data_IF_471869194418
#
_entry.id   IF_471869194418
#
_cell.length_a   1.000
_cell.length_b   1.000
_cell.length_c   1.000
_cell.angle_alpha   90.00
_cell.angle_beta   90.00
_cell.angle_gamma   90.00
#
_symmetry.space_group_name_H-M   'P 1'
#
loop_
_entity.id
_entity.type
_entity.pdbx_description
1 polymer ?
#
# COMPACT_ATOMS: atom_id res chain seq x y z
N UNK A 1 -68.56 -17.64 38.76
CA UNK A 1 -67.06 -18.11 39.09
C UNK A 1 -65.78 -17.85 37.99
N UNK A 2 -65.45 -16.86 38.10
CA UNK A 2 -63.93 -16.80 38.42
C UNK A 2 -63.23 -17.02 37.34
N UNK A 3 -62.03 -16.13 36.01
CA UNK A 3 -60.80 -16.44 36.74
C UNK A 3 -60.30 -15.51 36.11
N UNK A 4 -59.67 -14.61 36.48
CA UNK A 4 -58.56 -13.09 35.88
C UNK A 4 -57.40 -14.28 35.43
N UNK A 5 -57.08 -13.75 34.30
CA UNK A 5 -55.46 -14.08 33.71
C UNK A 5 -54.81 -12.61 33.14
N UNK A 6 -54.93 -11.71 33.91
CA UNK A 6 -53.70 -10.73 33.26
C UNK A 6 -52.78 -11.33 32.28
N UNK A 7 -52.76 -10.58 31.43
CA UNK A 7 -51.76 -10.45 30.31
C UNK A 7 -50.16 -9.51 30.53
N UNK A 8 -49.32 -10.09 31.33
CA UNK A 8 -48.08 -9.43 31.69
C UNK A 8 -47.57 -9.27 29.96
N UNK A 9 -47.41 -7.55 29.67
CA UNK A 9 -46.35 -7.06 28.28
C UNK A 9 -44.97 -7.40 28.98
N UNK A 10 -43.98 -8.06 28.29
CA UNK A 10 -42.84 -7.17 28.48
C UNK A 10 -42.39 -5.86 27.63
N UNK A 11 -42.27 -5.20 28.91
CA UNK A 11 -41.43 -3.82 28.21
C UNK A 11 -39.69 -3.53 27.73
N UNK A 12 -39.97 -2.95 26.22
CA UNK A 12 -39.04 -3.13 25.86
C UNK A 12 -37.74 -1.82 26.89
N UNK A 13 -36.49 -1.81 26.69
CA UNK A 13 -35.51 -0.98 27.65
C UNK A 13 -35.84 -0.19 26.45
N UNK A 14 -35.78 1.26 26.76
CA UNK A 14 -35.31 2.62 26.29
C UNK A 14 -33.64 2.84 25.90
N UNK A 15 -33.93 2.34 24.25
CA UNK A 15 -32.69 2.81 24.00
C UNK A 15 -32.19 4.51 24.35
N UNK A 16 -30.87 4.08 25.28
CA UNK A 16 -30.22 5.67 25.62
C UNK A 16 -29.55 5.49 24.17
N UNK A 17 -30.04 7.08 24.03
CA UNK A 17 -29.08 7.97 23.31
C UNK A 17 -28.00 8.04 23.95
N UNK A 18 -26.68 7.47 23.56
CA UNK A 18 -25.44 7.80 23.35
C UNK A 18 -25.23 9.31 23.03
N UNK A 19 -24.71 10.22 23.42
CA UNK A 19 -24.58 11.53 23.03
C UNK A 19 -23.07 11.46 22.84
N UNK A 20 -22.46 11.69 21.51
CA UNK A 20 -21.35 11.68 20.73
C UNK A 20 -20.60 12.94 21.68
N UNK A 21 -19.20 13.06 22.44
CA UNK A 21 -18.72 13.43 22.84
C UNK A 21 -17.98 14.45 22.23
N UNK A 22 -18.18 15.29 21.06
CA UNK A 22 -17.56 15.95 19.80
C UNK A 22 -16.97 17.70 20.17
N UNK A 23 -18.07 17.74 21.47
CA UNK A 23 -17.52 19.51 21.90
C UNK A 23 -16.93 19.63 22.54
N UNK A 24 -16.40 19.18 23.73
CA UNK A 24 -15.74 19.77 24.71
C UNK A 24 -14.13 19.16 24.40
N UNK A 25 -13.53 18.84 23.60
CA UNK A 25 -12.37 18.51 23.70
C UNK A 25 -11.19 20.00 23.06
N UNK A 26 -11.99 20.66 21.87
CA UNK A 26 -11.91 21.74 21.68
C UNK A 26 -11.42 22.89 22.63
N UNK A 27 -12.20 23.45 23.67
CA UNK A 27 -12.20 24.57 24.53
C UNK A 27 -10.66 24.01 25.45
N UNK A 28 -10.43 22.96 25.87
CA UNK A 28 -9.36 22.81 26.49
C UNK A 28 -8.35 23.00 25.92
N UNK A 29 -8.71 22.61 24.90
CA UNK A 29 -6.81 22.65 23.81
C UNK A 29 -6.78 24.04 24.16
N UNK A 30 -8.08 25.32 23.37
CA UNK A 30 -7.11 26.02 23.05
C UNK A 30 -7.11 27.16 24.50
N UNK A 31 -7.47 26.68 25.84
CA UNK A 31 -6.95 27.14 27.17
C UNK A 31 -5.79 26.62 28.00
N UNK A 32 -5.35 25.12 27.16
CA UNK A 32 -3.55 24.70 27.29
C UNK A 32 -3.08 25.62 26.85
N UNK A 33 -3.50 26.54 25.16
CA UNK A 33 -2.41 26.96 24.67
C UNK A 33 -2.08 28.28 25.07
N UNK A 34 -3.34 28.89 25.92
CA UNK A 34 -3.32 29.88 26.43
C UNK A 34 -2.52 30.46 27.83
N UNK A 35 -2.46 28.88 28.28
CA UNK A 35 -1.78 28.97 29.73
C UNK A 35 -0.31 28.66 29.35
N UNK A 36 0.28 28.52 27.86
CA UNK A 36 1.46 28.15 27.78
C UNK A 36 1.83 26.98 27.78
N UNK A 37 1.30 26.14 28.21
CA UNK A 37 1.38 24.55 27.97
C UNK A 37 1.38 24.00 26.01
N UNK A 38 2.06 23.80 26.12
CA UNK A 38 2.44 23.22 24.41
C UNK A 38 0.98 21.62 24.64
N UNK A 39 0.57 22.24 23.42
CA UNK A 39 -0.84 20.89 22.65
C UNK A 39 0.75 19.94 23.54
N UNK A 40 0.13 18.64 23.52
CA UNK A 40 0.53 17.29 23.27
C UNK A 40 1.04 17.06 21.91
N UNK A 41 2.41 17.37 21.73
CA UNK A 41 3.14 17.75 20.65
C UNK A 41 3.33 15.64 20.16
N UNK A 42 2.98 15.74 18.78
CA UNK A 42 2.67 14.19 18.60
C UNK A 42 4.41 13.69 19.21
N UNK A 43 4.25 12.41 19.54
CA UNK A 43 5.38 11.64 19.85
C UNK A 43 6.73 11.52 18.71
N UNK A 44 6.16 11.81 17.44
CA UNK A 44 6.98 11.95 16.19
C UNK A 44 7.50 13.60 16.13
N UNK A 45 6.73 14.95 16.65
CA UNK A 45 7.31 16.03 17.00
C UNK A 45 8.30 16.29 18.05
N UNK A 46 7.77 15.56 19.06
CA UNK A 46 8.72 15.17 20.21
C UNK A 46 10.31 14.20 19.55
N UNK A 47 10.25 13.46 18.88
CA UNK A 47 11.31 13.27 18.02
C UNK A 47 12.22 13.48 17.23
N UNK A 48 11.62 14.36 16.37
CA UNK A 48 11.71 15.28 15.17
C UNK A 48 12.59 16.48 15.96
N UNK A 49 12.44 16.93 16.85
CA UNK A 49 12.87 18.13 17.49
C UNK A 49 13.99 17.56 18.75
N UNK A 50 14.07 16.49 19.21
CA UNK A 50 15.24 15.83 19.62
C UNK A 50 16.00 15.53 18.51
N UNK A 51 15.89 15.16 17.26
CA UNK A 51 17.28 14.85 16.41
C UNK A 51 17.78 16.54 16.39
N UNK A 52 16.34 17.05 16.07
CA UNK A 52 17.23 18.50 15.23
C UNK A 52 18.31 18.79 16.58
N UNK A 53 17.81 18.88 18.40
CA UNK A 53 18.51 19.22 19.00
C UNK A 53 19.92 18.21 19.48
N UNK A 54 20.07 17.01 18.93
CA UNK A 54 21.00 15.75 18.84
C UNK A 54 22.23 16.24 17.97
N UNK A 55 21.48 17.13 16.87
CA UNK A 55 22.52 17.97 15.78
C UNK A 55 23.20 18.83 15.70
N UNK A 56 22.13 19.78 16.69
CA UNK A 56 23.18 21.29 17.34
C UNK A 56 24.05 21.28 18.25
N UNK A 57 23.66 20.24 19.17
CA UNK A 57 24.50 20.00 20.37
C UNK A 57 25.83 19.38 19.94
N UNK A 58 25.62 17.99 18.93
CA UNK A 58 26.80 17.54 18.46
C UNK A 58 27.08 16.22 19.34
N UNK A 59 25.71 15.95 20.64
CA UNK A 59 25.72 14.83 21.08
C UNK A 59 25.86 13.67 20.34
N UNK A 60 27.06 12.79 20.88
CA UNK A 60 27.60 11.50 20.16
C UNK A 60 26.49 9.89 20.65
N UNK A 61 25.31 10.68 21.32
CA UNK A 61 24.16 9.56 21.59
C UNK A 61 23.89 8.50 20.64
N UNK A 62 23.80 9.42 19.28
CA UNK A 62 23.37 8.54 18.05
C UNK A 62 24.87 9.24 17.05
N UNK A 63 25.38 7.63 16.18
CA UNK A 63 26.09 8.30 15.14
C UNK A 63 24.90 8.80 13.88
N UNK A 64 25.64 9.29 13.23
CA UNK A 64 25.27 10.08 11.94
C UNK A 64 24.47 9.23 10.85
N UNK A 65 24.77 7.90 10.72
CA UNK A 65 23.74 7.04 10.00
C UNK A 65 22.50 6.66 11.07
N UNK A 66 22.66 6.59 11.78
CA UNK A 66 21.49 6.33 13.10
C UNK A 66 20.53 7.43 13.23
N UNK A 67 20.93 8.74 12.95
CA UNK A 67 20.12 10.00 12.56
C UNK A 67 19.48 9.83 11.51
N UNK A 68 20.30 9.89 10.25
CA UNK A 68 20.11 9.75 9.04
C UNK A 68 18.75 8.10 8.57
N UNK A 69 18.49 6.96 9.38
CA UNK A 69 17.92 6.13 9.51
C UNK A 69 16.58 6.71 9.70
N UNK A 70 16.72 7.03 11.21
CA UNK A 70 15.63 7.78 11.78
C UNK A 70 14.91 8.71 11.11
N UNK A 71 15.44 9.72 10.55
CA UNK A 71 15.00 10.27 9.65
C UNK A 71 14.11 10.59 8.48
N UNK A 72 14.96 8.98 7.59
CA UNK A 72 14.31 8.25 6.63
C UNK A 72 12.89 7.78 7.04
N UNK A 73 12.91 6.84 8.17
CA UNK A 73 11.90 6.46 8.91
C UNK A 73 10.64 7.10 8.81
N UNK A 74 10.84 8.50 9.72
CA UNK A 74 10.05 9.26 9.83
C UNK A 74 9.53 9.89 8.72
N UNK A 75 10.50 10.67 7.35
CA UNK A 75 9.85 10.83 6.07
C UNK A 75 9.23 9.79 5.44
N UNK A 76 8.95 8.31 5.71
CA UNK A 76 8.81 7.63 4.50
C UNK A 76 7.50 6.95 4.94
N UNK A 77 6.65 7.44 6.01
CA UNK A 77 5.56 7.49 6.63
C UNK A 77 4.29 8.26 5.72
N UNK A 78 5.07 9.19 5.04
CA UNK A 78 4.00 9.69 4.93
C UNK A 78 4.46 9.93 3.39
N UNK A 79 5.20 8.78 2.59
CA UNK A 79 5.01 8.61 1.20
C UNK A 79 3.90 8.20 1.02
N UNK A 80 3.40 8.38 -0.29
CA UNK A 80 2.14 7.55 -1.04
C UNK A 80 2.86 6.94 -2.22
N UNK A 81 2.13 5.69 -2.85
CA UNK A 81 2.56 5.04 -3.39
C UNK A 81 2.41 5.63 -5.05
N UNK A 82 1.79 6.68 -5.03
CA UNK A 82 1.98 7.75 -5.86
C UNK A 82 2.84 8.26 -6.59
N UNK A 83 3.84 8.57 -5.72
CA UNK A 83 4.94 9.41 -5.57
C UNK A 83 6.42 8.64 -5.43
N UNK A 84 6.16 7.36 -5.85
CA UNK A 84 7.02 6.23 -6.01
C UNK A 84 7.06 5.21 -7.02
N UNK A 85 5.66 5.38 -7.61
CA UNK A 85 5.39 3.96 -8.72
C UNK A 85 5.89 4.65 -9.91
N UNK A 86 5.94 3.45 -10.52
CA UNK A 86 6.47 3.51 -12.07
C UNK A 86 5.08 4.46 -12.90
N UNK A 87 4.98 5.53 -13.39
CA UNK A 87 3.56 5.83 -14.57
C UNK A 87 3.15 4.96 -15.23
N UNK A 88 1.55 5.00 -15.72
CA UNK A 88 1.30 3.92 -16.85
C UNK A 88 2.31 4.12 -18.09
N UNK A 89 2.76 5.27 -18.25
CA UNK A 89 2.96 5.31 -19.85
C UNK A 89 4.85 4.78 -20.03
N UNK A 90 5.73 4.67 -18.23
CA UNK A 90 7.02 3.25 -18.33
C UNK A 90 6.29 2.36 -18.13
N UNK A 91 5.22 1.88 -17.79
CA UNK A 91 5.32 0.12 -18.10
C UNK A 91 5.08 -0.60 -19.13
N UNK A 92 6.47 -1.47 -19.29
CA UNK A 92 6.27 -2.94 -19.84
C UNK A 92 5.88 -3.72 -19.43
N UNK A 93 4.79 -4.24 -20.51
CA UNK A 93 4.04 -4.84 -20.27
C UNK A 93 3.86 -5.80 -21.55
N UNK A 94 2.75 -7.06 -21.27
CA UNK A 94 2.67 -8.16 -22.83
C UNK A 94 1.12 -8.19 -22.52
N UNK A 95 0.36 -8.68 -23.83
CA UNK A 95 -1.05 -9.05 -23.93
C UNK A 95 -0.75 -10.14 -23.92
N UNK A 96 -2.06 -11.01 -23.34
CA UNK A 96 -2.09 -12.29 -22.79
C UNK A 96 -2.33 -13.02 -24.42
N UNK A 97 -2.69 -12.33 -25.33
CA UNK A 97 -2.74 -12.97 -26.65
C UNK A 97 -1.51 -13.16 -27.17
N UNK A 98 -0.28 -12.42 -27.02
CA UNK A 98 1.17 -12.44 -27.30
C UNK A 98 1.95 -13.88 -27.39
N UNK A 99 3.03 -14.31 -28.13
CA UNK A 99 3.74 -15.59 -28.11
C UNK A 99 4.53 -15.85 -26.81
N UNK A 100 4.46 -16.87 -26.45
CA UNK A 100 5.99 -17.34 -25.95
C UNK A 100 7.03 -16.88 -26.26
N UNK A 101 7.34 -16.83 -27.66
CA UNK A 101 8.47 -16.24 -28.34
C UNK A 101 8.53 -14.56 -28.05
N UNK A 102 7.56 -14.09 -27.92
CA UNK A 102 7.35 -12.12 -27.85
C UNK A 102 7.57 -12.27 -26.34
N UNK A 103 7.67 -13.23 -25.46
CA UNK A 103 7.60 -12.88 -24.15
C UNK A 103 9.24 -12.97 -23.78
N UNK A 104 9.90 -14.14 -24.24
CA UNK A 104 11.02 -14.33 -24.25
C UNK A 104 11.57 -13.47 -24.27
N UNK A 105 11.30 -12.74 -25.67
CA UNK A 105 12.15 -11.48 -26.39
C UNK A 105 12.57 -10.38 -25.26
N UNK A 106 10.99 -9.84 -24.99
CA UNK A 106 10.30 -9.13 -23.88
C UNK A 106 11.73 -9.25 -22.52
N UNK A 107 11.69 -10.75 -22.00
CA UNK A 107 12.89 -10.39 -20.70
C UNK A 107 13.87 -10.31 -21.59
N UNK A 108 14.74 -10.80 -22.40
CA UNK A 108 15.80 -10.61 -22.94
C UNK A 108 16.30 -8.81 -23.20
N UNK A 109 15.46 -8.61 -23.53
CA UNK A 109 15.31 -7.17 -23.68
C UNK A 109 15.34 -5.89 -22.77
N UNK A 110 14.10 -6.61 -21.56
CA UNK A 110 13.77 -5.64 -20.42
C UNK A 110 14.53 -5.62 -19.22
N UNK A 111 15.29 -4.74 -18.56
CA UNK A 111 15.84 -5.56 -17.46
C UNK A 111 15.00 -6.02 -15.97
N UNK A 112 13.49 -6.62 -16.62
CA UNK A 112 12.78 -6.48 -15.09
C UNK A 112 12.97 -8.22 -15.30
N UNK A 113 12.65 -8.37 -13.31
CA UNK A 113 12.42 -9.92 -13.71
C UNK A 113 10.87 -10.13 -13.70
N UNK A 114 10.09 -8.94 -13.17
CA UNK A 114 8.33 -9.57 -13.23
C UNK A 114 7.76 -8.59 -14.61
N UNK A 115 6.54 -8.90 -15.66
CA UNK A 115 6.08 -8.45 -15.97
C UNK A 115 4.48 -8.38 -16.20
N UNK A 116 3.49 -7.43 -15.86
CA UNK A 116 2.54 -7.40 -16.21
C UNK A 116 1.56 -7.92 -17.52
N UNK A 117 0.74 -8.91 -17.55
CA UNK A 117 0.17 -9.27 -18.42
C UNK A 117 -1.40 -8.66 -18.48
N UNK A 118 -1.78 -8.23 -19.45
CA UNK A 118 -2.87 -7.65 -20.02
C UNK A 118 -3.91 -8.43 -20.61
N UNK A 119 -5.66 -8.07 -20.83
CA UNK A 119 -6.10 -8.50 -21.97
C UNK A 119 -6.34 -7.26 -23.29
N UNK A 120 -6.91 -6.87 -23.31
CA UNK A 120 -7.29 -5.43 -24.18
C UNK A 120 -6.38 -4.22 -24.49
N UNK A 121 -6.65 -4.06 -22.32
CA UNK A 121 -5.70 -3.02 -22.15
C UNK A 121 -5.21 -3.10 -20.54
N UNK A 122 -3.55 -2.00 -20.36
CA UNK A 122 -3.22 -2.21 -19.20
C UNK A 122 -4.61 -2.01 -18.23
N UNK A 123 -5.91 -1.63 -18.42
CA UNK A 123 -6.93 -1.46 -17.37
C UNK A 123 -7.93 -2.87 -17.72
N UNK A 124 -7.35 -4.03 -18.27
CA UNK A 124 -7.94 -5.41 -17.80
C UNK A 124 -6.78 -6.17 -17.70
N UNK A 125 -5.92 -6.02 -16.65
CA UNK A 125 -4.94 -6.73 -15.93
C UNK A 125 -5.27 -8.24 -15.49
N UNK A 126 -4.43 -9.09 -16.12
CA UNK A 126 -4.60 -10.64 -15.99
C UNK A 126 -3.63 -11.06 -14.70
N UNK A 127 -2.29 -10.36 -13.92
CA UNK A 127 -1.60 -10.43 -13.65
C UNK A 127 -0.41 -10.15 -13.66
N UNK A 128 0.78 -11.08 -13.62
CA UNK A 128 2.50 -10.74 -13.82
C UNK A 128 2.74 -12.10 -14.13
N UNK A 129 3.48 -11.95 -15.07
CA UNK A 129 4.96 -13.60 -15.79
C UNK A 129 6.65 -13.26 -14.42
N UNK A 130 6.68 -13.91 -13.54
CA UNK A 130 8.14 -13.50 -13.41
C UNK A 130 9.06 -14.35 -14.33
N UNK A 131 10.25 -13.94 -14.83
CA UNK A 131 11.52 -14.16 -15.43
C UNK A 131 12.16 -15.93 -14.36
N UNK A 132 11.60 -16.27 -13.66
CA UNK A 132 11.77 -17.24 -13.36
C UNK A 132 11.19 -18.58 -13.62
N UNK A 133 10.50 -18.53 -13.26
CA UNK A 133 8.67 -19.38 -14.57
C UNK A 133 9.13 -19.77 -15.73
N UNK A 134 9.08 -18.77 -16.40
CA UNK A 134 9.78 -18.75 -18.36
C UNK A 134 10.70 -19.70 -18.06
N UNK A 135 12.03 -19.15 -17.57
CA UNK A 135 13.24 -20.02 -17.38
C UNK A 135 13.04 -21.76 -16.95
N UNK A 136 12.17 -21.92 -16.10
CA UNK A 136 12.09 -23.71 -15.43
C UNK A 136 11.40 -23.82 -16.84
N UNK A 137 10.59 -23.37 -17.83
CA UNK A 137 9.78 -24.10 -18.67
C UNK A 137 10.35 -23.47 -20.25
N UNK A 138 11.31 -22.94 -20.35
CA UNK A 138 12.03 -22.51 -22.20
C UNK A 138 11.69 -23.67 -22.97
N UNK A 139 12.34 -24.96 -22.53
CA UNK A 139 12.06 -26.13 -23.13
C UNK A 139 10.92 -27.06 -23.60
N UNK A 140 9.87 -26.68 -22.76
CA UNK A 140 8.43 -27.56 -22.62
C UNK A 140 7.45 -26.09 -23.21
N UNK A 141 7.84 -25.40 -23.48
CA UNK A 141 6.74 -24.88 -23.86
C UNK A 141 6.71 -24.20 -25.42
N UNK A 142 6.43 -24.66 -26.37
CA UNK A 142 6.03 -23.88 -27.72
C UNK A 142 6.01 -22.77 -28.48
N UNK A 143 7.28 -22.23 -28.84
CA UNK A 143 7.48 -20.60 -29.23
C UNK A 143 5.97 -19.78 -29.77
N UNK A 144 4.92 -20.61 -30.11
CA UNK A 144 3.62 -20.24 -30.93
C UNK A 144 2.56 -19.94 -29.74
N UNK A 145 3.10 -20.74 -28.85
CA UNK A 145 1.89 -21.08 -27.53
C UNK A 145 1.28 -19.52 -26.97
N UNK A 146 0.12 -19.17 -26.82
CA UNK A 146 -0.39 -17.79 -25.63
C UNK A 146 -0.08 -18.07 -24.79
N UNK A 147 0.70 -16.64 -24.46
CA UNK A 147 0.43 -16.56 -22.91
C UNK A 147 -0.09 -16.61 -21.98
N UNK A 148 -1.69 -16.65 -22.55
CA UNK A 148 -2.56 -16.74 -21.56
C UNK A 148 -2.98 -17.91 -21.29
N UNK A 149 -2.57 -18.72 -21.93
CA UNK A 149 -2.73 -20.05 -22.07
C UNK A 149 -1.64 -21.16 -21.27
N UNK A 150 -0.08 -20.39 -20.89
CA UNK A 150 1.09 -21.57 -20.86
C UNK A 150 0.30 -21.67 -19.24
N UNK A 151 -0.14 -21.08 -18.37
CA UNK A 151 -0.20 -21.61 -16.97
C UNK A 151 0.81 -20.61 -16.40
N UNK A 152 1.71 -19.72 -16.80
CA UNK A 152 2.74 -18.99 -16.20
C UNK A 152 2.10 -17.28 -14.96
N UNK A 153 0.59 -16.82 -15.46
CA UNK A 153 0.48 -15.47 -15.06
C UNK A 153 0.20 -15.98 -13.17
N UNK A 154 0.63 -15.25 -12.59
CA UNK A 154 0.50 -14.95 -11.22
C UNK A 154 -0.17 -13.55 -10.92
N UNK A 155 -1.17 -14.08 -9.70
CA UNK A 155 -1.59 -12.76 -9.20
C UNK A 155 -0.97 -11.46 -8.66
N UNK A 156 -1.30 -10.29 -9.09
CA UNK A 156 -0.91 -8.82 -8.43
C UNK A 156 -1.70 -8.10 -7.33
N UNK A 157 -1.58 -7.37 -6.59
CA UNK A 157 -1.88 -6.73 -5.83
C UNK A 157 -2.92 -5.26 -6.74
N UNK A 158 -3.75 -5.10 -5.90
CA UNK A 158 -4.51 -3.28 -6.62
C UNK A 158 -3.74 -2.20 -5.56
N UNK A 159 -3.18 -1.46 -5.53
CA UNK A 159 -3.44 -0.06 -4.57
C UNK A 159 -3.63 0.92 -5.60
N UNK A 160 -4.54 2.08 -4.31
CA UNK A 160 -5.13 3.31 -4.97
C UNK A 160 -3.85 3.92 -4.56
N UNK A 161 -3.38 5.08 -5.99
CA UNK A 161 -2.03 5.83 -5.46
C UNK A 161 -2.09 6.92 -4.01
N UNK A 162 -3.30 7.12 -3.63
CA UNK A 162 -3.43 7.81 -2.02
C UNK A 162 -3.02 6.66 -1.03
N UNK A 163 -2.48 5.57 -1.21
CA UNK A 163 -2.68 4.60 -0.07
C UNK A 163 -0.57 4.84 -0.05
N UNK A 164 -0.48 4.97 1.85
CA UNK A 164 0.70 4.87 2.14
C UNK A 164 1.45 3.54 1.60
N UNK A 165 2.73 4.22 1.69
CA UNK A 165 3.80 3.25 0.77
C UNK A 165 4.32 1.94 1.60
N UNK A 166 4.16 2.48 2.92
CA UNK A 166 4.76 1.72 4.17
C UNK A 166 3.71 0.60 4.49
N UNK A 167 2.00 0.72 4.46
CA UNK A 167 1.30 0.13 3.97
C UNK A 167 1.01 -1.11 3.10
N UNK A 168 1.47 -0.08 2.23
CA UNK A 168 1.50 -1.54 0.80
C UNK A 168 2.66 -2.70 0.74
N UNK A 169 3.88 -2.30 1.38
CA UNK A 169 4.64 -3.20 1.42
C UNK A 169 4.52 -3.88 2.60
N UNK A 170 3.63 -3.68 3.98
CA UNK A 170 3.89 -4.72 4.98
C UNK A 170 2.38 -5.32 4.18
N UNK A 171 1.72 -4.92 3.15
CA UNK A 171 0.61 -5.73 2.54
C UNK A 171 1.26 -7.16 1.42
N UNK A 172 1.85 -6.47 0.63
CA UNK A 172 2.70 -7.24 -0.31
C UNK A 172 3.72 -8.60 0.54
N UNK A 173 4.08 -7.97 1.65
CA UNK A 173 4.98 -9.05 3.03
C UNK A 173 3.96 -10.43 3.03
N UNK A 174 2.78 -10.06 3.42
CA UNK A 174 1.79 -10.26 4.27
C UNK A 174 1.29 -11.58 3.34
N UNK A 175 0.84 -11.35 2.18
CA UNK A 175 0.51 -11.71 1.03
C UNK A 175 1.01 -12.75 -0.25
N UNK A 176 2.61 -12.54 0.30
CA UNK A 176 3.63 -12.88 -0.82
C UNK A 176 3.27 -12.28 -1.86
N UNK A 177 3.07 -10.84 -2.42
CA UNK A 177 3.29 -10.93 -3.95
C UNK A 177 3.83 -9.47 -3.46
N UNK A 178 5.05 -9.11 -5.38
CA UNK A 178 6.02 -8.38 -4.90
C UNK A 178 5.66 -7.69 -6.10
N UNK A 179 4.33 -7.10 -6.65
CA UNK A 179 4.16 -6.45 -7.50
C UNK A 179 2.57 -5.85 -7.16
N UNK A 180 2.27 -4.69 -7.17
CA UNK A 180 0.98 -3.96 -7.50
C UNK A 180 0.85 -3.11 -8.97
N UNK A 181 -0.34 -2.98 -8.98
CA UNK A 181 -1.14 -2.00 -10.13
C UNK A 181 -1.50 -0.86 -9.07
N UNK A 182 -1.19 0.10 -9.42
CA UNK A 182 -1.89 1.24 -9.01
C UNK A 182 -2.87 1.48 -9.65
N UNK A 183 -4.20 1.62 -8.84
CA UNK A 183 -5.52 1.88 -9.82
C UNK A 183 -6.30 3.68 -9.05
N UNK A 184 -7.17 3.85 -10.56
CA UNK A 184 -7.05 5.29 -10.27
C UNK A 184 -9.07 5.19 -9.44
N UNK A 185 -9.65 5.79 -9.17
CA UNK A 185 -10.99 6.13 -8.73
C UNK A 185 -12.10 5.34 -9.55
N UNK A 186 -11.87 5.16 -10.59
CA UNK A 186 -12.63 4.77 -12.03
C UNK A 186 -12.03 3.27 -12.48
N UNK A 187 -11.38 2.68 -11.73
CA UNK A 187 -10.20 1.29 -12.04
C UNK A 187 -9.51 1.50 -12.95
N UNK A 188 -9.01 2.17 -13.79
CA UNK A 188 -8.18 2.14 -14.68
C UNK A 188 -6.71 2.35 -14.23
N UNK A 189 -5.19 1.87 -14.71
CA UNK A 189 -4.44 1.57 -14.20
C UNK A 189 -3.48 3.00 -14.47
N UNK A 190 -3.12 3.28 -13.38
CA UNK A 190 -2.04 4.54 -13.18
C UNK A 190 -0.90 4.28 -13.38
N UNK A 191 -0.32 2.84 -12.58
CA UNK A 191 1.09 3.15 -12.39
C UNK A 191 1.47 1.35 -12.04
N UNK A 192 2.75 1.25 -12.21
CA UNK A 192 2.75 -0.47 -11.13
C UNK A 192 3.85 0.31 -10.40
N UNK A 193 3.87 -0.87 -9.02
CA UNK A 193 4.99 -0.53 -7.90
C UNK A 193 5.71 -2.20 -7.55
N UNK A 194 7.01 -2.30 -7.37
CA UNK A 194 7.34 -3.67 -7.00
C UNK A 194 7.42 -3.63 -5.52
N UNK A 195 8.16 -4.69 -4.92
CA UNK A 195 8.71 -4.38 -3.45
C UNK A 195 9.52 -4.17 -3.75
N UNK A 196 10.69 -4.38 -4.54
CA UNK A 196 11.92 -3.16 -4.65
C UNK A 196 12.15 -1.89 -4.48
N UNK A 197 10.65 -1.41 -5.46
CA UNK A 197 10.68 0.41 -5.16
C UNK A 197 10.44 0.58 -4.09
N UNK A 198 9.45 -0.36 -3.16
CA UNK A 198 9.08 0.72 -1.77
C UNK A 198 10.51 0.49 -0.53
N UNK A 199 11.47 -0.24 -1.25
CA UNK A 199 12.34 -0.69 -0.04
C UNK A 199 13.81 0.27 -0.13
N UNK A 200 13.69 1.17 -1.20
CA UNK A 200 14.64 2.18 -1.79
C UNK A 200 14.09 3.24 -1.50
N UNK A 201 13.14 3.70 -0.78
CA UNK A 201 12.42 4.59 0.12
C UNK A 201 13.00 4.65 1.42
#
# INVERSE_FOLDING_TARGET
MSDDSSSDKPTLPELRKETTPAARDSWFDRFKVALGLKAPASIRDDLEDALEEAEEQGSDDFSQEEKRILRNLLTARDIRVQDVMVPRGSIVALAEDASFAELRALFMSAEHSRVPVYAETLDDPKGMIHIRDVFARLEKIPLEAKVGDIGLIRPVLFAPGSMLALDLLLEMRAKHIHMALVIDEYGATDGLISLEDLLEI
#
